data_IF_894378421660
#
_entry.id   IF_894378421660
#
_cell.length_a   1.000
_cell.length_b   1.000
_cell.length_c   1.000
_cell.angle_alpha   90.00
_cell.angle_beta   90.00
_cell.angle_gamma   90.00
#
_symmetry.space_group_name_H-M   'P 1'
#
loop_
_entity.id
_entity.type
_entity.pdbx_description
1 polymer ?
#
# COMPACT_ATOMS: atom_id res chain seq x y z
N UNK A 1 -8.45 -0.57 -15.24
CA UNK A 1 -8.85 -0.19 -14.05
C UNK A 1 -10.14 -0.02 -12.94
N UNK A 2 -11.53 0.72 -13.75
CA UNK A 2 -12.71 0.36 -13.52
C UNK A 2 -13.17 -0.83 -12.37
N UNK A 3 -13.09 -2.09 -13.07
CA UNK A 3 -13.48 -3.13 -12.27
C UNK A 3 -12.69 -3.30 -10.68
N UNK A 4 -11.13 -3.07 -10.77
CA UNK A 4 -10.45 -2.72 -9.59
C UNK A 4 -10.91 -2.07 -8.70
N UNK A 5 -10.97 -0.77 -9.52
CA UNK A 5 -11.73 0.80 -8.29
C UNK A 5 -12.72 0.09 -7.65
N UNK A 6 -14.17 -0.80 -8.61
CA UNK A 6 -14.90 -1.15 -7.78
C UNK A 6 -14.92 -1.63 -6.78
N UNK A 7 -14.09 -2.90 -6.93
CA UNK A 7 -13.92 -3.79 -6.26
C UNK A 7 -13.27 -3.05 -5.17
N UNK A 8 -12.31 -2.24 -4.86
CA UNK A 8 -12.36 -2.11 -3.58
C UNK A 8 -13.46 -1.26 -3.02
N UNK A 9 -13.87 0.26 -3.86
CA UNK A 9 -14.73 0.34 -3.07
C UNK A 9 -15.93 -0.03 -2.66
N UNK A 10 -16.04 -0.87 -3.24
CA UNK A 10 -17.56 -2.39 -2.98
C UNK A 10 -17.02 -2.57 -2.03
N UNK A 11 -15.88 -2.78 -1.23
CA UNK A 11 -15.60 -3.98 0.15
C UNK A 11 -14.93 -2.41 0.95
N UNK A 12 -15.83 -2.81 1.88
CA UNK A 12 -16.24 -1.85 3.34
C UNK A 12 -14.96 -2.10 4.17
N UNK A 13 -14.59 -3.46 4.22
CA UNK A 13 -12.90 -3.45 5.27
C UNK A 13 -12.10 -3.16 4.45
N UNK A 14 -11.71 -3.23 3.34
CA UNK A 14 -10.50 -2.32 2.57
C UNK A 14 -10.56 -1.00 2.17
N UNK A 15 -12.53 -0.29 2.37
CA UNK A 15 -12.10 1.47 2.30
C UNK A 15 -11.68 1.60 4.12
N UNK A 16 -12.31 0.73 4.87
CA UNK A 16 -11.79 1.32 6.50
C UNK A 16 -10.32 0.95 6.92
N UNK A 17 -9.55 -0.14 5.96
CA UNK A 17 -8.27 0.19 5.84
C UNK A 17 -7.38 1.32 5.44
N UNK A 18 -7.71 1.42 4.42
CA UNK A 18 -7.39 2.23 3.40
C UNK A 18 -7.55 4.01 4.47
N UNK A 19 -8.70 4.22 4.83
CA UNK A 19 -9.28 5.57 5.99
C UNK A 19 -7.91 5.25 7.30
N UNK A 20 -7.98 4.21 7.63
CA UNK A 20 -7.36 4.17 8.99
C UNK A 20 -5.49 4.42 8.31
N UNK A 21 -5.40 4.08 6.98
CA UNK A 21 -3.94 4.57 6.62
C UNK A 21 -3.65 5.97 6.29
N UNK A 22 -5.04 6.40 5.94
CA UNK A 22 -4.88 7.75 5.46
C UNK A 22 -4.79 8.54 7.19
N UNK A 23 -5.37 8.15 8.13
CA UNK A 23 -5.58 8.42 9.90
C UNK A 23 -4.14 8.50 10.44
N UNK A 24 -3.31 7.72 9.73
CA UNK A 24 -1.90 7.39 10.55
C UNK A 24 -1.14 8.60 10.10
N UNK A 25 -0.96 9.53 8.95
CA UNK A 25 -1.18 10.95 8.80
C UNK A 25 0.87 10.38 8.52
N UNK A 26 1.26 9.34 7.13
CA UNK A 26 2.59 8.84 6.79
C UNK A 26 2.61 9.86 5.65
N UNK A 27 3.62 10.22 5.83
CA UNK A 27 4.48 10.67 4.51
C UNK A 27 4.34 10.35 3.14
N UNK A 28 3.49 10.22 2.14
CA UNK A 28 3.89 9.48 0.88
C UNK A 28 3.06 7.72 0.97
N UNK A 29 2.11 7.19 2.03
CA UNK A 29 2.11 6.18 2.64
C UNK A 29 1.36 5.69 1.40
N UNK A 30 1.42 4.54 1.15
CA UNK A 30 0.50 3.30 -0.21
C UNK A 30 0.38 1.97 0.59
N UNK A 31 -0.55 1.69 0.58
CA UNK A 31 -1.26 0.08 0.71
C UNK A 31 -0.76 -0.56 -0.77
N UNK A 32 0.10 -1.63 -0.25
CA UNK A 32 1.40 -2.39 -1.58
C UNK A 32 0.55 -3.57 -2.05
N UNK A 33 1.13 -4.05 -3.28
CA UNK A 33 0.80 -5.54 -3.90
C UNK A 33 0.19 -6.65 -2.94
N UNK A 34 0.62 -7.20 -1.87
CA UNK A 34 0.44 -8.37 -1.93
C UNK A 34 -0.96 -8.74 -1.34
N UNK A 35 -1.52 -8.02 -0.34
CA UNK A 35 -3.08 -6.91 0.39
C UNK A 35 -4.21 -7.15 -1.02
N UNK A 36 -3.08 -6.34 -2.17
CA UNK A 36 -4.47 -6.05 -3.18
C UNK A 36 -4.99 -7.15 -4.45
N UNK A 37 -3.65 -8.18 -4.69
CA UNK A 37 -3.13 -9.24 -5.57
C UNK A 37 -4.37 -10.10 -4.95
N UNK A 38 -3.73 -10.51 -3.44
CA UNK A 38 -5.06 -11.71 -2.85
C UNK A 38 -6.39 -11.12 -2.63
N UNK A 39 -6.73 -9.72 -2.54
CA UNK A 39 -7.85 -9.56 -2.32
C UNK A 39 -8.37 -9.84 -3.88
N UNK A 40 -8.33 -9.29 -4.92
CA UNK A 40 -8.12 -9.52 -5.73
C UNK A 40 -8.28 -10.96 -6.70
N UNK A 41 -7.63 -11.56 -6.19
CA UNK A 41 -7.26 -13.07 -6.82
C UNK A 41 -8.47 -13.74 -6.13
N UNK A 42 -8.68 -13.73 -4.80
CA UNK A 42 -10.40 -14.74 -3.98
C UNK A 42 -11.34 -14.32 -4.85
N UNK A 43 -11.62 -12.83 -4.75
CA UNK A 43 -12.83 -12.17 -5.73
C UNK A 43 -12.90 -13.00 -6.84
N UNK A 44 -12.10 -13.03 -7.94
CA UNK A 44 -12.24 -13.66 -8.77
C UNK A 44 -12.12 -15.09 -8.74
N UNK A 45 -11.71 -16.23 -8.12
CA UNK A 45 -11.39 -17.29 -7.69
C UNK A 45 -12.47 -17.87 -7.07
N UNK A 46 -13.48 -17.02 -6.54
CA UNK A 46 -14.92 -17.33 -5.82
C UNK A 46 -14.51 -17.82 -4.33
N UNK A 47 -13.37 -17.68 -3.87
CA UNK A 47 -12.83 -17.82 -2.42
C UNK A 47 -13.19 -17.24 -1.36
N UNK A 48 -13.96 -16.68 -0.40
CA UNK A 48 -14.45 -16.11 0.70
C UNK A 48 -13.69 -16.17 2.03
N UNK A 49 -11.85 -16.37 1.69
CA UNK A 49 -11.36 -15.61 2.44
C UNK A 49 -10.97 -14.43 2.96
N UNK A 50 -11.47 -14.35 4.36
CA UNK A 50 -10.92 -12.88 5.22
C UNK A 50 -9.69 -12.58 5.07
N UNK A 51 -9.39 -11.44 4.94
CA UNK A 51 -8.12 -10.71 5.01
C UNK A 51 -7.11 -11.20 5.98
N UNK A 52 -6.35 -12.26 5.41
CA UNK A 52 -5.75 -13.00 6.60
C UNK A 52 -4.22 -13.05 6.38
N UNK A 53 -4.17 -11.85 5.18
CA UNK A 53 -2.86 -11.40 4.46
C UNK A 53 -2.20 -10.81 5.11
N UNK A 54 -0.62 -10.55 5.02
CA UNK A 54 -0.05 -9.53 5.30
C UNK A 54 -0.60 -8.27 4.82
N UNK A 55 -0.66 -6.84 5.56
CA UNK A 55 -0.78 -5.95 5.15
C UNK A 55 0.40 -5.27 5.17
N UNK A 56 0.33 -5.25 3.24
CA UNK A 56 1.84 -4.47 2.93
C UNK A 56 1.98 -2.76 2.76
N UNK A 57 1.87 -2.08 4.00
CA UNK A 57 1.71 -0.38 4.27
C UNK A 57 3.32 0.01 3.97
N UNK A 58 3.69 0.88 2.66
CA UNK A 58 4.69 1.34 1.97
C UNK A 58 4.71 2.77 2.64
N UNK A 59 5.53 3.79 2.94
CA UNK A 59 5.50 5.17 3.23
C UNK A 59 7.29 5.71 2.91
N UNK A 60 7.03 6.87 2.37
CA UNK A 60 8.52 7.43 2.43
C UNK A 60 9.11 8.67 2.97
N UNK A 61 9.22 8.49 4.39
CA UNK A 61 10.24 9.52 4.42
C UNK A 61 11.65 9.98 4.30
N UNK A 62 12.57 10.96 3.96
CA UNK A 62 13.72 11.18 4.34
C UNK A 62 14.32 11.70 5.29
N UNK A 63 13.46 11.99 6.37
CA UNK A 63 13.53 12.96 7.60
C UNK A 63 13.31 11.79 8.65
N UNK A 64 12.97 10.69 8.46
CA UNK A 64 12.92 9.66 9.38
C UNK A 64 13.71 8.75 9.63
N UNK A 65 14.50 8.83 10.56
CA UNK A 65 15.52 7.67 10.85
C UNK A 65 15.44 6.17 10.66
N UNK A 66 16.26 4.91 11.11
CA UNK A 66 15.71 3.76 10.73
C UNK A 66 15.04 3.17 11.64
N UNK A 67 15.55 3.53 12.84
CA UNK A 67 15.12 3.45 14.48
C UNK A 67 13.88 4.00 14.70
N UNK A 68 13.89 5.40 14.33
CA UNK A 68 12.25 5.91 14.32
C UNK A 68 10.71 5.00 13.22
N UNK A 69 11.31 5.01 12.02
CA UNK A 69 10.34 3.76 11.43
C UNK A 69 10.13 2.50 12.02
N UNK A 70 11.15 1.84 12.81
CA UNK A 70 11.08 0.61 13.67
C UNK A 70 9.81 0.78 14.59
N UNK A 71 10.37 2.44 15.23
CA UNK A 71 9.41 2.54 16.40
C UNK A 71 7.58 2.31 15.94
N UNK A 72 7.53 3.49 15.01
CA UNK A 72 6.42 3.58 14.45
C UNK A 72 6.14 2.31 14.09
N UNK A 73 6.64 1.70 13.39
CA UNK A 73 5.99 -0.04 12.84
C UNK A 73 5.53 -0.64 13.94
N UNK A 74 5.89 -0.85 15.23
CA UNK A 74 5.72 -1.35 16.25
C UNK A 74 4.60 -0.89 17.00
N UNK A 75 4.59 0.72 17.64
CA UNK A 75 3.26 1.70 17.03
C UNK A 75 2.12 1.19 16.90
N UNK A 76 2.15 1.04 15.30
CA UNK A 76 1.00 0.81 14.97
C UNK A 76 0.21 -0.81 14.96
N UNK A 77 1.42 -1.63 15.18
CA UNK A 77 1.39 -3.03 15.40
C UNK A 77 0.67 -3.49 16.58
N UNK A 78 0.95 -2.22 17.77
CA UNK A 78 0.29 -2.34 19.21
C UNK A 78 -0.73 -1.34 19.16
N UNK A 79 -1.45 -0.54 18.11
CA UNK A 79 -2.55 0.17 18.47
C UNK A 79 -3.42 -0.85 17.22
N UNK A 80 -3.32 -1.65 16.35
CA UNK A 80 -4.29 -2.07 15.21
C UNK A 80 -3.50 -3.67 15.11
N UNK A 81 -3.82 -4.25 16.79
CA UNK A 81 -3.21 -5.94 16.38
C UNK A 81 -4.01 -6.75 15.67
N UNK A 82 -4.80 -6.16 15.18
CA UNK A 82 -6.09 -7.14 14.54
C UNK A 82 -5.78 -7.74 12.70
N UNK A 83 -4.68 -6.68 12.67
CA UNK A 83 -3.93 -6.92 11.45
C UNK A 83 -2.58 -7.14 11.19
N UNK A 84 -2.03 -7.75 10.52
CA UNK A 84 -0.88 -8.64 10.02
C UNK A 84 0.14 -7.24 9.31
N UNK A 85 0.89 -6.41 9.91
CA UNK A 85 1.05 -4.79 9.26
C UNK A 85 2.58 -5.80 8.69
N UNK A 86 3.14 -5.11 7.89
CA UNK A 86 3.88 -5.38 7.09
C UNK A 86 4.24 -3.66 6.88
N UNK A 87 5.06 -2.94 7.94
CA UNK A 87 5.45 -1.39 7.20
C UNK A 87 6.96 -0.75 7.25
N UNK A 88 7.07 -0.79 5.61
CA UNK A 88 8.01 -0.25 5.33
C UNK A 88 8.60 1.06 4.82
N UNK A 89 9.66 1.94 4.89
CA UNK A 89 10.36 2.92 4.78
C UNK A 89 10.59 2.55 3.52
N UNK A 90 10.45 3.01 2.17
CA UNK A 90 11.12 2.89 0.87
C UNK A 90 12.52 3.62 0.81
N UNK A 91 13.10 4.54 1.91
CA UNK A 91 14.21 5.06 1.73
C UNK A 91 15.47 3.86 2.39
N UNK A 92 15.01 3.31 3.49
CA UNK A 92 16.08 2.24 3.73
C UNK A 92 15.98 0.86 2.37
N UNK A 93 15.00 0.70 1.94
CA UNK A 93 14.77 -0.58 1.14
C UNK A 93 16.05 -0.74 0.06
N UNK A 94 16.37 0.23 -0.70
CA UNK A 94 17.44 0.44 -0.98
C UNK A 94 19.20 -0.35 -0.72
N UNK A 95 19.38 -0.61 0.76
CA UNK A 95 20.20 -1.39 1.26
C UNK A 95 20.16 -2.46 1.49
N UNK A 96 18.69 -3.40 1.48
CA UNK A 96 18.50 -4.88 1.62
C UNK A 96 18.01 -5.40 -0.20
N UNK A 97 18.56 -4.51 -1.13
CA UNK A 97 18.19 -4.77 -3.06
C UNK A 97 20.06 -4.96 -3.01
N UNK A 98 20.26 -5.73 -3.67
CA UNK A 98 21.81 -5.63 -4.45
C UNK A 98 22.16 -4.84 -5.48
N UNK A 99 22.58 -3.86 -5.43
CA UNK A 99 22.67 -2.39 -6.88
C UNK A 99 21.52 -1.73 -6.98
N UNK A 100 20.58 -1.86 -5.85
CA UNK A 100 19.26 -0.95 -5.97
C UNK A 100 20.05 0.42 -5.59
N UNK A 101 19.47 1.56 -6.45
CA UNK A 101 20.00 3.03 -6.18
C UNK A 101 18.44 3.76 -5.59
N UNK A 102 19.31 4.31 -4.29
CA UNK A 102 18.26 4.80 -3.74
C UNK A 102 16.61 5.85 -3.93
N UNK A 103 15.98 5.20 -3.67
CA UNK A 103 14.92 5.46 -3.99
C UNK A 103 14.16 7.14 -3.93
N UNK A 104 13.39 7.39 -4.67
CA UNK A 104 13.08 8.94 -5.00
C UNK A 104 11.38 9.30 -4.35
N UNK A 105 10.91 8.10 -4.21
CA UNK A 105 9.40 7.93 -3.55
C UNK A 105 9.30 6.62 -3.63
N UNK A 106 7.55 6.76 -2.88
CA UNK A 106 6.69 5.65 -2.82
C UNK A 106 6.55 4.78 -4.21
N UNK A 107 5.97 5.41 -4.65
CA UNK A 107 6.28 5.03 -6.28
C UNK A 107 7.17 4.81 -6.86
N UNK A 108 8.14 5.55 -6.70
CA UNK A 108 9.66 5.20 -7.13
C UNK A 108 10.43 3.61 -7.09
N UNK A 109 9.79 3.18 -5.54
CA UNK A 109 10.25 2.10 -4.95
C UNK A 109 9.34 1.15 -5.38
N UNK A 110 7.66 0.99 -5.47
CA UNK A 110 6.82 -0.10 -6.30
C UNK A 110 7.12 -0.28 -7.61
N UNK A 111 7.77 0.74 -8.41
CA UNK A 111 8.12 0.51 -9.84
C UNK A 111 9.06 -0.37 -9.87
N UNK A 112 10.12 -0.74 -9.10
CA UNK A 112 11.25 -1.57 -9.22
C UNK A 112 11.14 -3.45 -8.56
N UNK A 113 9.88 -3.58 -7.91
CA UNK A 113 9.46 -4.44 -7.48
C UNK A 113 9.66 -5.71 -8.87
N UNK A 114 10.11 -6.76 -8.60
CA UNK A 114 10.64 -7.87 -9.47
C UNK A 114 9.42 -8.48 -10.26
N UNK A 115 8.36 -8.60 -9.86
CA UNK A 115 7.37 -9.13 -10.49
C UNK A 115 6.49 -7.84 -10.76
N UNK A 116 6.55 -7.31 -12.14
CA UNK A 116 6.10 -6.24 -12.62
C UNK A 116 4.21 -6.14 -12.85
N UNK A 117 3.84 -7.24 -13.23
CA UNK A 117 2.47 -7.73 -12.77
C UNK A 117 1.65 -7.58 -12.10
N UNK A 118 2.32 -7.14 -10.55
CA UNK A 118 1.80 -6.94 -9.37
C UNK A 118 1.98 -5.79 -8.81
N UNK A 119 2.48 -4.66 -9.47
CA UNK A 119 2.97 -3.66 -8.61
C UNK A 119 1.75 -2.54 -8.86
N UNK A 120 1.13 -2.73 -7.99
CA UNK A 120 -0.51 -1.70 -7.94
C UNK A 120 -0.41 -1.68 -6.14
N UNK A 121 -0.69 -0.15 -5.83
CA UNK A 121 -0.78 0.80 -5.08
C UNK A 121 -2.15 0.90 -4.95
N UNK A 122 -2.68 1.20 -3.26
CA UNK A 122 -3.87 2.11 -3.12
C UNK A 122 -3.98 2.95 -1.80
N UNK A 123 -4.39 4.49 -2.36
CA UNK A 123 -4.25 4.89 -1.42
C UNK A 123 -5.65 5.95 -1.20
N UNK A 124 -6.43 6.86 0.19
CA UNK A 124 -6.94 8.13 -0.03
C UNK A 124 -6.68 9.24 -0.36
N UNK A 125 -6.88 9.58 -1.59
CA UNK A 125 -6.47 11.19 -1.28
C UNK A 125 -7.26 12.24 -0.16
N UNK A 126 -7.01 13.71 -0.13
CA UNK A 126 -7.31 14.31 1.04
C UNK A 126 -9.20 14.81 0.83
N UNK A 127 -9.35 14.14 -0.35
CA UNK A 127 -11.16 14.38 -0.55
C UNK A 127 -11.86 13.42 -0.46
N UNK A 128 -11.07 12.09 -0.29
CA UNK A 128 -11.31 10.45 0.37
C UNK A 128 -11.60 9.87 -0.98
N UNK A 129 -11.29 10.31 -1.86
CA UNK A 129 -10.83 9.31 -3.41
C UNK A 129 -10.36 8.60 -3.30
N UNK A 130 -10.44 7.42 -4.14
CA UNK A 130 -9.67 6.43 -4.30
C UNK A 130 -8.61 6.89 -5.34
N UNK A 131 -6.85 6.68 -4.74
CA UNK A 131 -6.04 6.88 -6.00
C UNK A 131 -5.17 5.65 -6.01
N UNK A 132 -5.09 5.36 -7.14
CA UNK A 132 -4.35 3.55 -7.68
C UNK A 132 -3.06 4.33 -8.97
N UNK A 133 -2.43 3.67 -7.84
CA UNK A 133 -0.93 3.77 -8.23
C UNK A 133 -0.48 1.87 -8.85
N UNK A 134 -0.55 2.04 -10.40
CA UNK A 134 -0.38 0.85 -11.46
C UNK A 134 0.67 0.84 -12.41
N UNK A 135 1.81 -0.16 -12.29
CA UNK A 135 3.10 0.08 -13.16
C UNK A 135 3.11 -0.12 -14.65
N UNK A 136 1.64 -1.00 -14.48
CA UNK A 136 1.96 -0.99 -16.40
C UNK A 136 1.07 -0.32 -17.19
N UNK A 137 0.01 0.97 -16.39
CA UNK A 137 -0.26 1.91 -16.80
C UNK A 137 -0.26 3.10 -16.14
N UNK A 138 0.21 4.00 -16.87
CA UNK A 138 0.45 5.86 -16.28
C UNK A 138 -0.46 6.32 -15.49
N UNK A 139 -0.39 6.26 -14.31
CA UNK A 139 -0.98 7.34 -13.18
C UNK A 139 -2.97 7.71 -13.55
N UNK A 140 -3.98 6.97 -13.11
CA UNK A 140 -5.26 7.41 -13.18
C UNK A 140 -5.36 7.86 -11.96
N UNK A 141 -5.88 9.22 -12.11
CA UNK A 141 -6.67 9.97 -10.61
C UNK A 141 -7.90 9.70 -11.32
N UNK A 142 -8.88 9.16 -10.60
CA UNK A 142 -10.48 9.77 -10.87
C UNK A 142 -11.17 10.14 -9.79
N UNK A 143 -11.71 11.51 -10.25
CA UNK A 143 -12.34 12.50 -9.76
C UNK A 143 -13.95 11.40 -9.91
N UNK A 144 -14.59 10.84 -8.94
CA UNK A 144 -15.77 10.45 -8.96
C UNK A 144 -16.68 12.47 -8.53
N UNK A 145 -17.85 12.57 -9.60
CA UNK A 145 -18.32 13.41 -9.81
C UNK A 145 -19.89 12.54 -10.00
#
# INVERSE_FOLDING_TARGET
>A
MKVIDQLIVQNSELMDLLKLIKDLDLPDAWLCAGTLRNFIWNKLSNHNEVLTTDIDLVFFDPNMTYQESLALERNIKGRFPQYNWDIKNEVYMHYHTPNASAYSSSCDAISKFPEKCTAIAARLDDSDQLELFCLMERKISYNFR
#
